data_IF_951175557045
#
_entry.id   IF_951175557045
#
_cell.length_a   1.000
_cell.length_b   1.000
_cell.length_c   1.000
_cell.angle_alpha   90.00
_cell.angle_beta   90.00
_cell.angle_gamma   90.00
#
_symmetry.space_group_name_H-M   'P 1'
#
loop_
_entity.id
_entity.type
_entity.pdbx_description
1 polymer ?
#
# COMPACT_ATOMS: atom_id res chain seq x y z
N UNK A 1 3.73 -17.67 20.18
CA UNK A 1 4.19 -18.41 19.38
C UNK A 1 5.30 -19.04 20.04
N UNK A 2 5.27 -20.81 19.36
CA UNK A 2 6.78 -21.53 20.25
C UNK A 2 6.65 -22.11 18.93
N UNK A 3 7.70 -23.19 19.03
CA UNK A 3 8.04 -23.99 18.31
C UNK A 3 7.48 -25.77 18.24
N UNK A 4 7.83 -26.64 17.89
CA UNK A 4 7.32 -27.91 18.53
C UNK A 4 8.35 -28.38 19.56
N UNK A 5 8.98 -27.99 19.86
CA UNK A 5 10.52 -28.36 21.01
C UNK A 5 9.51 -26.97 22.08
N UNK A 6 8.64 -26.24 21.91
CA UNK A 6 8.28 -25.60 23.38
C UNK A 6 9.25 -24.15 23.43
N UNK A 7 9.89 -24.25 22.21
CA UNK A 7 10.78 -22.92 21.75
C UNK A 7 9.73 -21.64 22.14
N UNK A 8 10.05 -20.75 23.04
CA UNK A 8 9.11 -19.39 22.32
C UNK A 8 10.17 -18.64 21.55
N UNK A 9 9.31 -18.61 20.06
CA UNK A 9 10.06 -17.97 18.80
C UNK A 9 9.53 -16.55 18.75
N UNK A 10 8.29 -15.59 18.91
CA UNK A 10 7.49 -14.86 19.70
C UNK A 10 6.24 -14.67 20.17
N UNK A 11 6.47 -13.52 20.96
CA UNK A 11 5.14 -12.94 22.15
C UNK A 11 5.42 -11.71 22.11
N UNK A 12 4.04 -11.28 22.16
CA UNK A 12 3.12 -9.64 22.43
C UNK A 12 3.98 -9.12 23.65
N UNK A 13 4.62 -8.03 23.67
CA UNK A 13 5.40 -7.05 25.14
C UNK A 13 3.70 -7.04 26.10
N UNK A 14 4.28 -7.45 27.15
CA UNK A 14 2.90 -6.98 28.15
C UNK A 14 1.89 -7.93 28.73
N UNK A 15 1.91 -9.25 27.83
CA UNK A 15 0.49 -10.23 28.12
C UNK A 15 1.46 -11.16 28.68
N UNK A 16 2.86 -10.86 29.70
CA UNK A 16 3.05 -11.57 30.81
C UNK A 16 3.06 -11.36 32.21
N UNK A 17 1.97 -11.34 32.76
CA UNK A 17 1.55 -11.94 34.30
C UNK A 17 2.85 -12.58 34.52
N UNK A 18 3.74 -12.75 35.69
CA UNK A 18 4.49 -13.41 36.46
C UNK A 18 3.30 -14.65 36.51
N UNK A 19 4.76 -15.49 36.88
CA UNK A 19 4.06 -17.34 36.55
C UNK A 19 3.26 -17.55 38.20
N UNK A 20 2.17 -17.17 38.57
CA UNK A 20 1.41 -17.75 39.53
C UNK A 20 0.19 -17.74 39.34
N UNK A 21 -0.51 -18.97 39.40
CA UNK A 21 -2.00 -19.22 40.00
C UNK A 21 -3.12 -18.24 39.10
N UNK A 22 -3.96 -18.92 38.59
CA UNK A 22 -5.10 -19.34 37.95
C UNK A 22 -5.81 -17.92 37.77
N UNK A 23 -5.46 -17.32 36.34
CA UNK A 23 -6.06 -16.32 35.86
C UNK A 23 -6.47 -16.65 34.40
N UNK A 24 -7.51 -16.95 33.20
CA UNK A 24 -7.43 -17.12 32.35
C UNK A 24 -6.84 -16.11 31.35
N UNK A 25 -5.83 -16.83 30.21
CA UNK A 25 -5.33 -16.16 29.16
C UNK A 25 -6.08 -14.93 28.88
N UNK A 26 -5.36 -13.83 28.77
CA UNK A 26 -5.93 -12.28 28.36
C UNK A 26 -6.49 -12.61 27.26
N UNK A 27 -7.61 -12.21 26.78
CA UNK A 27 -8.58 -12.32 25.57
C UNK A 27 -7.86 -11.62 24.08
N UNK A 28 -7.48 -12.06 23.34
CA UNK A 28 -7.27 -11.65 22.04
C UNK A 28 -8.54 -12.11 21.15
N UNK A 29 -8.86 -11.29 20.41
CA UNK A 29 -9.70 -10.44 19.43
C UNK A 29 -9.28 -9.84 17.64
N UNK A 30 -9.79 -10.71 16.80
CA UNK A 30 -9.73 -10.01 15.48
C UNK A 30 -10.74 -9.71 15.09
N UNK A 31 -10.71 -8.03 14.80
CA UNK A 31 -11.91 -7.61 14.43
C UNK A 31 -12.44 -7.93 13.22
N UNK A 32 -13.32 -6.92 12.79
CA UNK A 32 -13.44 -7.06 11.03
C UNK A 32 -12.88 -5.94 10.32
N UNK A 33 -12.09 -5.02 11.25
CA UNK A 33 -11.24 -4.15 9.78
C UNK A 33 -9.68 -4.62 9.98
N UNK A 34 -9.65 -6.35 10.44
CA UNK A 34 -8.71 -6.84 10.23
C UNK A 34 -7.54 -7.08 11.72
N UNK A 35 -7.94 -5.85 12.71
CA UNK A 35 -6.92 -5.30 13.64
C UNK A 35 -6.85 -6.93 14.63
N UNK A 36 -5.89 -7.74 15.16
CA UNK A 36 -5.81 -8.75 15.82
C UNK A 36 -5.22 -7.61 17.01
N UNK A 37 -6.21 -7.19 18.26
CA UNK A 37 -5.83 -6.78 19.63
C UNK A 37 -6.09 -7.61 20.54
N UNK A 38 -4.78 -7.79 21.83
CA UNK A 38 -5.31 -8.51 23.00
C UNK A 38 -5.22 -7.34 24.42
N UNK A 39 -6.30 -8.00 24.66
CA UNK A 39 -6.67 -7.34 26.20
C UNK A 39 -6.17 -7.51 27.50
N UNK A 40 -5.43 -7.10 28.55
CA UNK A 40 -5.61 -7.20 30.00
C UNK A 40 -6.46 -7.98 30.20
N UNK A 41 -5.87 -8.25 31.46
CA UNK A 41 -7.52 -8.86 32.20
C UNK A 41 -7.94 -7.72 33.28
N UNK A 42 -7.80 -6.73 33.16
CA UNK A 42 -8.65 -5.58 33.47
C UNK A 42 -9.55 -4.53 31.45
N UNK A 43 -9.25 -5.14 30.79
CA UNK A 43 -10.12 -5.14 29.51
C UNK A 43 -9.33 -3.59 28.74
N UNK A 44 -8.31 -3.07 28.78
CA UNK A 44 -7.18 -1.97 28.35
C UNK A 44 -6.54 -3.15 27.43
N UNK A 45 -6.55 -1.96 26.46
CA UNK A 45 -5.95 -2.88 25.05
C UNK A 45 -3.75 -3.41 25.52
N UNK A 46 -3.17 -4.38 25.54
CA UNK A 46 -2.16 -3.91 25.82
C UNK A 46 -1.46 -4.79 24.45
N UNK A 47 -2.22 -4.76 23.66
CA UNK A 47 -0.68 -4.90 22.11
C UNK A 47 -2.23 -4.87 21.06
N UNK A 48 -2.05 -4.37 19.92
CA UNK A 48 -2.31 -4.56 18.81
C UNK A 48 -1.69 -4.49 17.62
N UNK A 49 -2.18 -5.22 16.61
CA UNK A 49 -1.19 -5.48 15.26
C UNK A 49 -1.18 -3.83 14.09
N UNK A 50 -1.96 -3.00 14.77
CA UNK A 50 -2.68 -1.87 13.72
C UNK A 50 -1.29 -0.68 14.07
N UNK A 51 -0.08 -1.60 15.51
CA UNK A 51 1.31 -0.25 15.80
C UNK A 51 2.11 -0.82 15.14
N UNK A 52 2.22 -2.24 14.39
CA UNK A 52 2.88 -3.13 13.82
C UNK A 52 3.09 -3.67 12.24
N UNK A 53 3.03 -2.78 11.55
CA UNK A 53 2.72 -3.03 10.37
C UNK A 53 3.71 -3.57 9.90
N UNK A 54 3.60 -4.55 8.30
CA UNK A 54 4.91 -5.43 7.90
C UNK A 54 4.77 -4.55 6.65
N UNK A 55 4.16 -5.13 5.65
CA UNK A 55 4.36 -4.58 3.52
C UNK A 55 2.90 -3.90 3.68
N UNK A 56 1.99 -3.93 4.27
CA UNK A 56 0.90 -3.45 4.23
C UNK A 56 -0.11 -2.49 4.87
N UNK A 57 -0.67 -1.55 4.77
CA UNK A 57 -1.53 -0.59 5.10
C UNK A 57 -3.04 -1.14 5.00
N UNK A 58 -3.63 -1.40 6.20
CA UNK A 58 -5.32 -1.70 5.63
C UNK A 58 -6.07 -0.77 6.23
N UNK A 59 -7.48 -0.23 5.51
CA UNK A 59 -8.13 0.46 5.76
C UNK A 59 -8.64 0.67 7.28
N UNK A 60 -8.58 1.97 8.30
CA UNK A 60 -8.64 2.05 9.50
C UNK A 60 -7.10 1.82 10.21
N UNK A 61 -5.83 1.39 9.71
CA UNK A 61 -4.69 1.72 10.45
C UNK A 61 -4.33 3.32 10.15
N UNK A 62 -3.53 3.56 10.36
CA UNK A 62 -2.62 5.07 10.72
C UNK A 62 -1.54 4.99 10.64
N UNK A 63 -0.87 5.43 9.29
CA UNK A 63 0.69 5.53 9.61
C UNK A 63 0.32 7.06 10.32
N UNK A 64 1.80 6.91 10.80
CA UNK A 64 2.24 8.00 12.00
C UNK A 64 3.47 8.35 12.38
N UNK A 65 3.73 9.46 12.63
CA UNK A 65 4.95 10.31 12.68
C UNK A 65 5.07 11.09 14.21
N UNK A 66 5.88 11.02 14.84
CA UNK A 66 5.55 12.00 16.00
C UNK A 66 6.57 13.18 15.93
N UNK A 67 6.26 14.14 16.17
CA UNK A 67 7.17 15.82 16.15
C UNK A 67 8.41 15.80 17.03
N UNK A 68 7.97 15.03 17.92
CA UNK A 68 9.20 15.34 18.84
C UNK A 68 10.01 14.23 18.59
N UNK A 69 10.25 12.85 18.51
CA UNK A 69 11.16 12.02 18.29
C UNK A 69 11.64 11.81 16.88
N UNK A 70 10.94 12.16 15.57
CA UNK A 70 11.22 11.59 14.12
C UNK A 70 10.64 10.19 13.88
N UNK A 71 10.14 9.68 15.08
CA UNK A 71 9.82 8.55 14.97
C UNK A 71 8.72 7.78 14.71
N UNK A 72 8.36 7.06 13.51
CA UNK A 72 7.02 6.71 12.92
C UNK A 72 6.83 5.36 12.63
N UNK A 73 5.58 4.71 12.09
CA UNK A 73 5.40 3.62 11.71
C UNK A 73 5.82 3.70 9.96
N UNK A 74 6.13 2.54 9.72
CA UNK A 74 6.57 2.19 7.96
C UNK A 74 6.42 0.27 7.98
N UNK A 75 5.59 0.92 6.50
CA UNK A 75 5.21 -0.48 5.59
C UNK A 75 7.05 -0.72 5.23
N UNK A 76 7.42 -2.20 5.17
CA UNK A 76 8.37 -2.86 5.24
C UNK A 76 8.26 -3.75 3.98
N UNK A 77 8.89 -3.92 2.62
CA UNK A 77 8.48 -4.90 1.66
C UNK A 77 8.88 -6.31 1.96
N UNK A 78 8.31 -7.10 1.38
CA UNK A 78 9.04 -8.50 1.64
C UNK A 78 10.23 -8.44 0.96
N UNK A 79 11.07 -9.36 1.62
CA UNK A 79 12.23 -9.44 0.63
C UNK A 79 12.24 -10.34 -0.44
N UNK A 80 11.65 -10.91 -0.94
CA UNK A 80 11.28 -11.48 -2.24
C UNK A 80 9.62 -12.00 -2.36
N UNK A 81 8.68 -12.19 -3.74
CA UNK A 81 7.65 -13.06 -3.58
C UNK A 81 7.84 -14.81 -3.47
N UNK A 82 7.40 -14.53 -1.96
CA UNK A 82 7.48 -16.06 -1.07
C UNK A 82 8.76 -15.89 0.10
N UNK A 83 9.48 -14.96 0.14
CA UNK A 83 10.02 -15.00 1.40
C UNK A 83 9.56 -13.30 2.14
N UNK A 84 8.90 -13.26 3.44
CA UNK A 84 8.35 -12.21 3.94
C UNK A 84 9.71 -11.96 4.84
N UNK A 85 10.31 -12.06 4.76
CA UNK A 85 11.47 -11.37 5.39
C UNK A 85 11.46 -9.94 5.28
N UNK A 86 12.05 -9.26 6.11
CA UNK A 86 12.25 -7.53 5.73
C UNK A 86 13.22 -7.62 4.25
N UNK A 87 12.49 -6.60 3.36
CA UNK A 87 13.16 -6.00 2.41
C UNK A 87 13.30 -5.22 2.07
N UNK A 88 14.56 -4.39 1.12
CA UNK A 88 15.06 -3.39 0.92
C UNK A 88 13.91 -2.05 0.83
N UNK A 89 12.53 -2.29 0.91
CA UNK A 89 12.33 -0.84 0.69
C UNK A 89 11.51 -0.58 1.88
N UNK A 90 11.32 0.74 1.64
CA UNK A 90 10.26 1.30 2.91
C UNK A 90 9.40 2.29 2.87
N UNK A 91 7.87 2.50 3.54
CA UNK A 91 7.26 3.37 2.60
C UNK A 91 6.48 3.93 4.38
N UNK A 92 6.27 5.36 4.35
CA UNK A 92 6.21 5.98 5.30
C UNK A 92 5.94 7.10 5.43
N UNK A 93 5.72 8.39 6.14
CA UNK A 93 5.73 10.05 6.67
C UNK A 93 7.20 10.21 6.52
N UNK A 94 7.88 11.30 5.69
CA UNK A 94 8.70 12.09 6.18
C UNK A 94 9.34 12.75 7.58
N UNK A 95 10.25 11.90 8.34
CA UNK A 95 11.02 12.68 9.53
C UNK A 95 11.11 14.22 9.26
N UNK A 96 11.91 14.35 8.09
CA UNK A 96 12.46 15.76 7.54
C UNK A 96 11.54 16.85 7.59
N UNK A 97 10.02 16.51 7.11
CA UNK A 97 9.43 17.39 6.47
C UNK A 97 7.85 17.01 6.78
N UNK A 98 7.55 16.23 7.49
CA UNK A 98 5.95 15.56 7.62
C UNK A 98 4.96 15.72 6.92
N UNK A 99 4.96 16.47 5.80
CA UNK A 99 4.43 16.87 4.83
C UNK A 99 4.10 15.95 3.32
N UNK A 100 4.98 14.94 3.88
CA UNK A 100 5.05 13.56 2.56
C UNK A 100 5.12 12.11 2.96
N UNK A 101 4.91 11.72 2.31
CA UNK A 101 4.78 10.03 2.20
C UNK A 101 6.64 9.83 1.32
N UNK A 102 7.21 8.98 1.47
CA UNK A 102 8.54 8.88 1.50
C UNK A 102 8.61 7.11 1.44
N UNK A 103 9.15 6.77 -0.14
CA UNK A 103 9.82 5.39 -0.32
C UNK A 103 11.10 5.44 -0.22
N UNK A 104 11.73 4.83 0.84
CA UNK A 104 13.03 4.34 0.74
C UNK A 104 13.10 3.40 0.08
N UNK A 105 14.93 3.28 -0.12
CA UNK A 105 15.53 1.95 -0.55
C UNK A 105 16.89 2.06 0.58
N UNK A 106 16.90 1.04 1.31
CA UNK A 106 17.36 1.16 2.93
C UNK A 106 17.31 2.87 3.23
N UNK A 107 18.51 3.40 3.24
CA UNK A 107 18.52 4.91 4.07
C UNK A 107 17.89 6.08 3.00
N UNK A 108 18.28 5.26 1.61
CA UNK A 108 18.03 6.60 0.20
C UNK A 108 16.83 6.58 0.06
N UNK A 109 16.20 8.15 -0.05
CA UNK A 109 14.98 8.35 -0.51
C UNK A 109 14.71 7.76 -2.00
N UNK A 110 13.89 6.95 -2.33
CA UNK A 110 13.49 5.91 -3.31
C UNK A 110 12.30 7.29 -4.35
N UNK A 111 11.22 7.33 -3.74
CA UNK A 111 10.31 8.36 -4.41
C UNK A 111 9.49 9.14 -3.08
N UNK A 112 8.83 10.28 -4.01
CA UNK A 112 7.85 10.83 -2.40
C UNK A 112 6.16 11.63 -2.98
N UNK A 113 5.56 11.28 -2.43
CA UNK A 113 4.29 12.25 -2.67
C UNK A 113 4.71 13.54 -3.19
N UNK A 114 3.50 14.36 -3.66
CA UNK A 114 3.43 16.04 -3.60
C UNK A 114 3.09 16.18 -2.17
N UNK A 115 4.12 17.41 -1.64
CA UNK A 115 3.83 17.96 -0.50
C UNK A 115 2.21 18.20 -0.36
N UNK A 116 1.95 17.73 1.15
CA UNK A 116 0.59 17.92 1.52
C UNK A 116 0.72 19.38 1.97
N UNK A 117 -0.83 19.90 1.51
CA UNK A 117 -0.86 21.60 1.66
C UNK A 117 -2.10 22.02 2.65
N UNK A 118 -2.00 20.82 4.02
CA UNK A 118 -3.02 21.71 4.86
C UNK A 118 -4.50 21.27 5.13
N UNK A 119 -4.91 20.28 3.94
CA UNK A 119 -5.80 19.84 3.82
C UNK A 119 -6.24 18.69 5.25
N UNK A 120 -7.29 18.68 5.58
CA UNK A 120 -7.68 17.53 6.55
C UNK A 120 -8.53 16.22 5.98
N UNK A 121 -8.76 16.32 4.65
CA UNK A 121 -9.60 15.22 4.40
C UNK A 121 -9.66 15.56 2.83
N UNK A 122 -8.98 14.38 2.10
CA UNK A 122 -9.24 14.25 0.85
C UNK A 122 -9.83 12.69 0.44
N UNK A 123 -10.26 13.30 -0.85
CA UNK A 123 -10.81 11.74 -1.05
C UNK A 123 -10.64 11.49 -2.98
N UNK A 124 -9.95 10.64 -2.92
CA UNK A 124 -10.32 9.64 -4.52
C UNK A 124 -11.19 8.93 -4.98
N UNK A 125 -11.88 9.18 -6.18
CA UNK A 125 -12.85 8.04 -6.90
C UNK A 125 -11.34 6.83 -7.07
N UNK A 126 -11.65 5.68 -6.75
CA UNK A 126 -10.69 5.10 -7.46
C UNK A 126 -11.36 3.95 -8.32
N UNK A 127 -12.11 3.21 -8.39
CA UNK A 127 -13.43 2.39 -9.20
C UNK A 127 -14.46 2.04 -8.88
N UNK A 128 -15.70 1.81 -9.80
CA UNK A 128 -16.95 0.79 -9.59
C UNK A 128 -17.77 1.58 -8.27
N UNK A 129 -17.69 2.92 -8.33
CA UNK A 129 -18.19 3.58 -7.48
C UNK A 129 -17.36 4.16 -5.79
N UNK A 130 -16.13 3.08 -5.53
CA UNK A 130 -15.65 3.50 -4.41
C UNK A 130 -14.85 4.23 -4.55
N UNK A 131 -15.12 5.52 -3.14
CA UNK A 131 -14.22 6.51 -3.17
C UNK A 131 -13.38 6.04 -1.62
N UNK A 132 -11.88 6.44 -1.75
CA UNK A 132 -10.76 6.11 -1.27
C UNK A 132 -11.08 7.66 -0.37
N UNK A 133 -11.28 7.73 0.66
CA UNK A 133 -11.22 9.01 1.89
C UNK A 133 -9.63 8.75 3.20
N UNK A 134 -8.92 9.77 2.85
CA UNK A 134 -7.54 10.16 3.76
C UNK A 134 -8.16 11.08 4.29
N UNK A 135 -7.63 10.72 5.27
CA UNK A 135 -8.03 12.02 6.89
C UNK A 135 -6.35 11.82 6.90
N UNK A 136 -6.35 13.12 7.61
CA UNK A 136 -4.83 13.73 8.06
C UNK A 136 -5.22 14.63 8.89
N UNK A 137 -4.50 13.88 10.27
CA UNK A 137 -4.67 14.50 11.45
C UNK A 137 -3.12 14.68 11.74
N UNK A 138 -3.21 16.14 12.25
CA UNK A 138 -1.76 16.96 12.27
C UNK A 138 -1.74 17.78 13.90
N UNK A 139 -1.15 17.14 14.87
CA UNK A 139 -1.46 17.71 16.15
C UNK A 139 0.20 18.38 16.78
N UNK A 140 0.28 18.47 17.71
CA UNK A 140 1.45 19.08 18.06
C UNK A 140 2.40 18.23 18.35
N UNK A 141 1.58 17.05 18.78
CA UNK A 141 2.38 15.75 19.10
C UNK A 141 2.79 14.74 18.25
N UNK A 142 1.81 14.57 16.99
CA UNK A 142 2.21 13.72 15.88
C UNK A 142 1.18 14.11 14.97
N UNK A 143 2.03 13.64 13.67
CA UNK A 143 0.95 13.45 12.24
C UNK A 143 0.85 12.24 12.13
N UNK A 144 -0.65 12.22 11.82
CA UNK A 144 -1.24 10.64 11.33
C UNK A 144 -2.03 10.35 10.15
N UNK A 145 -2.02 9.80 9.19
CA UNK A 145 -2.45 9.42 8.18
C UNK A 145 -3.40 8.52 8.06
N UNK A 146 -4.68 8.40 8.05
CA UNK A 146 -5.66 7.43 7.95
C UNK A 146 -6.10 6.70 6.43
N UNK A 147 -6.60 6.25 5.92
CA UNK A 147 -7.28 5.91 5.11
C UNK A 147 -8.85 4.97 5.19
N UNK A 148 -9.87 5.43 4.57
CA UNK A 148 -10.77 4.75 5.06
C UNK A 148 -11.53 4.53 3.24
N UNK A 149 -12.79 3.46 3.66
CA UNK A 149 -13.24 3.49 1.76
C UNK A 149 -14.88 4.16 1.83
N UNK A 150 -15.36 3.93 0.86
CA UNK A 150 -16.80 4.59 1.14
C UNK A 150 -17.67 3.07 1.27
N UNK A 151 -18.45 3.37 2.49
CA UNK A 151 -19.66 2.12 2.65
C UNK A 151 -20.23 1.24 1.38
N UNK A 152 -19.61 -0.34 1.60
CA UNK A 152 -20.07 -1.05 0.35
C UNK A 152 -18.83 -1.46 -0.08
N UNK A 153 -17.83 -0.70 -0.35
CA UNK A 153 -16.93 -1.54 -0.76
C UNK A 153 -16.57 -2.87 -0.91
N UNK A 154 -16.05 -3.70 -1.31
CA UNK A 154 -15.52 -5.16 -1.32
C UNK A 154 -14.40 -5.22 -0.91
N UNK A 155 -13.98 -6.86 -0.53
CA UNK A 155 -12.71 -6.75 0.06
C UNK A 155 -11.57 -6.87 -1.15
N UNK A 156 -9.97 -6.03 -0.68
CA UNK A 156 -8.94 -5.72 -1.79
C UNK A 156 -8.68 -6.58 -2.89
N UNK A 157 -9.13 -6.18 -3.88
CA UNK A 157 -8.29 -6.68 -5.81
C UNK A 157 -6.87 -5.72 -5.56
N UNK A 158 -6.33 -5.82 -6.60
CA UNK A 158 -5.72 -5.06 -7.01
C UNK A 158 -6.27 -4.05 -8.37
N UNK A 159 -5.48 -2.48 -7.43
CA UNK A 159 -5.83 -1.95 -8.68
C UNK A 159 -4.25 -0.77 -8.96
N UNK A 160 -4.56 0.56 -9.34
CA UNK A 160 -2.87 0.80 -9.46
C UNK A 160 -2.90 2.28 -9.57
N UNK A 161 -2.03 3.31 -8.83
CA UNK A 161 -1.59 4.67 -9.03
C UNK A 161 -0.74 5.02 -9.78
N UNK A 162 -1.60 6.26 -10.61
CA UNK A 162 -0.89 6.82 -11.71
C UNK A 162 0.41 7.81 -11.26
N UNK A 163 1.41 7.48 -11.38
CA UNK A 163 2.84 8.50 -11.10
C UNK A 163 3.05 8.85 -12.92
N UNK A 164 2.79 10.31 -13.05
CA UNK A 164 2.87 11.20 -14.26
C UNK A 164 4.73 11.50 -14.22
N UNK A 165 4.86 12.01 -15.55
CA UNK A 165 6.61 12.17 -15.69
C UNK A 165 6.98 11.62 -15.44
N UNK A 166 7.50 10.07 -15.56
CA UNK A 166 8.46 9.21 -15.08
C UNK A 166 8.91 8.91 -16.74
N UNK A 167 10.43 8.82 -16.06
CA UNK A 167 11.32 8.13 -16.49
C UNK A 167 10.82 6.71 -16.13
N UNK A 168 10.26 5.50 -16.86
CA UNK A 168 9.81 4.13 -16.78
C UNK A 168 11.27 3.72 -16.31
N UNK A 169 10.96 2.42 -15.38
CA UNK A 169 11.96 1.68 -15.02
C UNK A 169 12.70 0.76 -16.26
N UNK A 170 13.99 0.16 -16.03
CA UNK A 170 14.53 -0.59 -17.01
C UNK A 170 14.15 -1.70 -17.03
N UNK A 171 14.15 -3.06 -18.02
CA UNK A 171 14.15 -4.33 -17.59
C UNK A 171 12.78 -4.52 -17.83
N UNK A 172 11.95 -3.75 -18.99
CA UNK A 172 10.39 -3.73 -19.35
C UNK A 172 9.94 -5.00 -20.10
N UNK A 173 9.04 -5.46 -20.17
CA UNK A 173 8.25 -6.56 -20.90
C UNK A 173 7.35 -5.88 -21.66
N UNK A 174 7.23 -5.21 -23.15
CA UNK A 174 6.72 -5.24 -24.08
C UNK A 174 5.51 -6.56 -24.53
N UNK A 175 4.19 -6.04 -24.13
CA UNK A 175 2.83 -6.94 -24.40
C UNK A 175 2.98 -6.28 -25.85
N UNK A 176 3.04 -7.19 -27.04
CA UNK A 176 2.86 -6.70 -28.33
C UNK A 176 1.24 -7.19 -28.83
N UNK A 177 0.70 -5.87 -28.87
CA UNK A 177 -0.59 -6.15 -29.90
C UNK A 177 -1.13 -4.51 -29.53
N UNK A 178 -2.26 -4.68 -30.72
CA UNK A 178 -2.75 -2.77 -30.41
C UNK A 178 -3.96 -3.10 -29.25
N UNK A 179 -3.58 -2.56 -28.44
CA UNK A 179 -4.23 -2.57 -27.05
C UNK A 179 -4.98 -1.11 -26.50
N UNK A 180 -5.80 -1.13 -25.32
CA UNK A 180 -6.36 0.09 -25.09
C UNK A 180 -5.49 -0.17 -23.54
N UNK A 181 -5.49 1.33 -23.21
CA UNK A 181 -5.09 1.38 -21.85
C UNK A 181 -5.34 0.53 -20.39
N UNK A 182 -7.02 0.20 -20.60
CA UNK A 182 -7.58 -0.41 -19.98
C UNK A 182 -7.50 -1.65 -20.06
N UNK A 183 -7.24 -2.27 -21.03
CA UNK A 183 -6.94 -3.93 -21.29
C UNK A 183 -5.35 -4.17 -20.95
N UNK A 184 -4.32 -3.48 -21.08
CA UNK A 184 -2.81 -3.40 -20.31
C UNK A 184 -3.66 -3.34 -18.93
N UNK A 185 -4.02 -2.28 -17.82
CA UNK A 185 -4.41 -2.59 -16.89
C UNK A 185 -4.97 -3.86 -16.29
N UNK A 186 -5.78 -4.71 -16.97
CA UNK A 186 -6.55 -5.37 -16.79
C UNK A 186 -5.88 -7.10 -17.15
N UNK A 187 -4.58 -6.64 -17.37
CA UNK A 187 -3.96 -8.03 -17.72
C UNK A 187 -2.83 -7.96 -16.64
N UNK A 188 -2.17 -6.75 -16.30
CA UNK A 188 -1.50 -6.78 -15.52
C UNK A 188 -1.98 -6.66 -13.87
N UNK A 189 -3.17 -6.51 -13.78
CA UNK A 189 -3.97 -6.69 -12.45
C UNK A 189 -4.26 -8.04 -12.32
N UNK A 190 -4.22 -9.05 -13.89
CA UNK A 190 -4.76 -10.57 -13.32
C UNK A 190 -3.46 -11.40 -13.41
N UNK A 191 -1.93 -10.94 -13.52
CA UNK A 191 -0.89 -11.52 -13.67
C UNK A 191 0.09 -11.09 -11.88
N UNK A 192 -0.62 -12.01 -11.56
CA UNK A 192 0.38 -11.90 -9.90
C UNK A 192 1.95 -11.40 -9.68
N UNK A 193 2.14 -11.53 -10.98
CA UNK A 193 3.71 -11.09 -10.59
C UNK A 193 4.45 -9.61 -11.51
N UNK A 194 3.04 -9.08 -12.04
CA UNK A 194 3.05 -7.74 -12.29
C UNK A 194 3.10 -6.75 -11.01
N UNK A 195 3.91 -5.97 -11.29
CA UNK A 195 4.19 -5.02 -10.03
C UNK A 195 3.95 -3.39 -10.92
N UNK A 196 3.45 -2.93 -12.33
CA UNK A 196 3.64 -1.21 -12.61
C UNK A 196 3.08 -1.62 -14.36
N UNK A 197 2.54 -1.00 -14.83
CA UNK A 197 2.47 -1.07 -16.16
C UNK A 197 2.81 0.74 -16.49
N UNK A 198 3.16 0.37 -17.92
CA UNK A 198 2.94 1.94 -18.87
C UNK A 198 2.71 1.72 -20.11
N UNK A 199 1.77 3.07 -20.38
CA UNK A 199 1.20 2.98 -21.66
C UNK A 199 1.91 4.24 -22.47
N UNK A 200 1.99 3.79 -24.01
CA UNK A 200 2.93 4.55 -25.08
C UNK A 200 2.79 4.41 -25.89
N UNK A 201 1.87 5.62 -26.16
CA UNK A 201 1.55 5.86 -27.91
C UNK A 201 2.86 6.41 -28.41
N UNK A 202 2.81 5.43 -29.82
CA UNK A 202 4.16 6.12 -30.31
C UNK A 202 3.38 6.31 -31.60
N UNK A 203 3.43 7.34 -31.99
CA UNK A 203 3.26 7.89 -33.66
C UNK A 203 4.80 7.56 -34.09
N UNK A 204 4.50 6.84 -34.97
CA UNK A 204 5.81 6.36 -35.58
C UNK A 204 5.12 6.55 -37.32
N UNK A 205 5.90 7.51 -37.76
CA UNK A 205 6.30 7.93 -39.70
C UNK A 205 6.65 6.90 -40.17
N UNK A 206 7.04 5.47 -39.49
CA UNK A 206 7.52 4.43 -40.47
C UNK A 206 6.97 3.43 -39.78
N UNK A 207 5.71 3.05 -39.27
CA UNK A 207 5.15 1.82 -38.54
C UNK A 207 3.40 1.98 -39.48
N UNK A 208 3.24 0.82 -40.64
CA UNK A 208 1.71 1.08 -40.88
C UNK A 208 1.26 1.07 -39.83
N UNK A 209 0.04 1.82 -39.18
CA UNK A 209 -0.79 1.66 -37.81
C UNK A 209 -0.38 2.36 -36.58
N UNK A 210 -1.00 2.82 -35.71
CA UNK A 210 -0.57 3.16 -33.97
C UNK A 210 -0.75 2.30 -33.55
N UNK A 211 0.82 2.38 -32.76
CA UNK A 211 1.41 1.32 -32.39
C UNK A 211 1.47 1.94 -30.99
N UNK A 212 -0.06 1.66 -29.92
CA UNK A 212 0.39 1.97 -28.39
C UNK A 212 0.60 0.50 -28.07
N UNK A 213 1.88 0.98 -27.34
CA UNK A 213 2.48 0.03 -26.39
C UNK A 213 2.02 -0.18 -24.89
N UNK A 214 1.79 -1.52 -24.53
CA UNK A 214 1.75 -1.60 -23.16
C UNK A 214 3.02 -2.19 -22.60
N UNK A 215 3.53 -1.66 -21.82
CA UNK A 215 4.82 -1.63 -20.85
C UNK A 215 4.09 -2.39 -19.84
N UNK A 216 5.09 -3.56 -19.22
CA UNK A 216 4.81 -4.42 -17.79
C UNK A 216 6.29 -4.24 -17.28
N UNK A 217 6.05 -4.49 -16.35
CA UNK A 217 7.09 -4.91 -15.47
C UNK A 217 6.40 -6.07 -14.16
N UNK A 218 7.64 -7.13 -14.33
CA UNK A 218 7.42 -8.05 -13.27
C UNK A 218 8.62 -8.00 -12.19
N UNK A 219 8.37 -7.80 -10.90
CA UNK A 219 8.98 -7.46 -9.90
C UNK A 219 9.83 -6.15 -9.83
N UNK A 220 11.05 -6.36 -9.49
CA UNK A 220 11.91 -5.21 -8.98
C UNK A 220 11.71 -3.74 -9.84
N UNK A 221 11.48 -2.66 -9.60
CA UNK A 221 11.35 -1.29 -10.81
C UNK A 221 12.70 -0.79 -10.06
N UNK A 222 13.24 -0.91 -11.43
CA UNK A 222 15.21 -0.36 -11.13
C UNK A 222 14.61 0.98 -12.43
N UNK A 223 15.87 2.04 -11.69
CA UNK A 223 15.97 2.82 -12.47
C UNK A 223 14.81 3.82 -13.06
N UNK A 224 14.00 3.57 -12.11
CA UNK A 224 12.42 4.72 -12.00
C UNK A 224 12.85 6.61 -11.71
N UNK A 225 12.48 7.23 -12.20
CA UNK A 225 13.23 8.49 -11.73
C UNK A 225 11.90 9.65 -12.29
N UNK A 226 11.34 10.52 -11.50
CA UNK A 226 10.65 12.06 -12.13
C UNK A 226 11.50 12.36 -12.24
N UNK A 227 11.55 12.41 -14.15
CA UNK A 227 12.06 13.98 -14.96
C UNK A 227 11.35 15.15 -15.13
N UNK A 228 10.15 14.82 -14.84
CA UNK A 228 9.00 16.20 -15.11
C UNK A 228 8.86 16.09 -16.39
N UNK A 229 7.73 17.17 -16.94
CA UNK A 229 6.81 17.54 -18.63
C UNK A 229 8.36 17.76 -19.07
N UNK A 230 9.33 18.39 -18.88
CA UNK A 230 9.92 19.01 -19.87
C UNK A 230 11.28 18.28 -20.71
N UNK A 231 10.58 16.54 -20.30
CA UNK A 231 11.72 15.71 -20.72
C UNK A 231 10.44 14.85 -21.19
N UNK A 232 9.06 15.09 -21.26
CA UNK A 232 8.68 13.87 -22.19
C UNK A 232 8.36 12.47 -21.07
N UNK A 233 8.59 12.61 -19.38
CA UNK A 233 7.98 11.65 -19.40
C UNK A 233 6.78 10.59 -19.14
N UNK A 234 6.64 9.68 -18.80
CA UNK A 234 5.10 8.52 -19.00
C UNK A 234 4.65 8.76 -18.09
N UNK A 235 3.53 8.36 -17.95
CA UNK A 235 2.88 7.69 -16.79
C UNK A 235 3.01 6.12 -16.61
N UNK A 236 3.57 5.93 -15.56
CA UNK A 236 3.57 4.89 -14.46
C UNK A 236 2.77 4.55 -13.38
N UNK A 237 1.62 3.25 -13.59
CA UNK A 237 0.98 3.00 -12.50
C UNK A 237 1.37 1.83 -11.85
N UNK A 238 1.52 1.95 -10.52
CA UNK A 238 2.14 1.39 -9.80
C UNK A 238 0.56 0.32 -9.19
N UNK A 239 0.86 -1.47 -9.31
CA UNK A 239 0.30 -1.77 -8.60
C UNK A 239 0.26 -1.80 -6.65
N UNK A 240 -1.17 -1.96 -6.62
CA UNK A 240 -1.68 -1.39 -5.03
C UNK A 240 -2.67 -2.38 -4.55
N UNK A 241 -2.84 -2.78 -3.89
CA UNK A 241 -3.94 -3.28 -3.17
C UNK A 241 -4.85 -2.57 -3.09
N UNK A 242 -5.93 -2.53 -3.61
CA UNK A 242 -7.28 -2.05 -3.97
C UNK A 242 -9.21 -2.59 -3.30
N UNK A 243 -9.79 -2.08 -3.11
CA UNK A 243 -10.86 -2.96 -3.15
C UNK A 243 -12.05 -3.44 -4.25
N UNK A 244 -12.23 -4.81 -3.90
CA UNK A 244 -13.44 -5.14 -5.02
C UNK A 244 -14.83 -4.52 -5.20
N UNK A 245 -15.10 -5.11 -6.55
CA UNK A 245 -16.92 -5.02 -6.81
C UNK A 245 -17.51 -6.06 -6.86
N UNK A 246 -18.20 -6.32 -5.73
CA UNK A 246 -18.78 -7.36 -5.77
C UNK A 246 -20.20 -7.66 -7.18
N UNK A 247 -20.21 -8.53 -8.04
CA UNK A 247 -21.02 -8.71 -9.16
C UNK A 247 -22.38 -8.52 -8.86
N UNK A 248 -23.17 -7.92 -8.75
CA UNK A 248 -24.64 -8.20 -9.07
C UNK A 248 -25.00 -9.18 -9.76
N UNK A 249 -26.38 -10.07 -10.30
CA UNK A 249 -27.33 -10.48 -11.02
C UNK A 249 -28.64 -10.45 -10.32
N UNK A 250 -29.78 -9.64 -10.36
CA UNK A 250 -30.54 -9.69 -9.98
C UNK A 250 -31.50 -8.22 -10.32
N UNK A 251 -32.41 -8.16 -11.38
CA UNK A 251 -33.39 -7.11 -11.17
C UNK A 251 -35.05 -8.13 -11.11
N UNK A 252 -35.35 -7.24 -10.32
CA UNK A 252 -36.29 -7.72 -10.43
C UNK A 252 -37.50 -6.31 -10.39
N UNK A 253 -38.36 -5.97 -11.34
CA UNK A 253 -39.47 -5.29 -11.74
C UNK A 253 -40.64 -5.77 -10.62
N UNK A 254 -41.16 -4.42 -10.04
CA UNK A 254 -42.56 -4.76 -9.95
C UNK A 254 -43.22 -3.66 -11.03
#
# INVERSE_FOLDING_TARGET
>A
MSDADGRVLWRTPGAGGSSSSSSSPPPALLTNEGNLVVRSLNGTVAWQSFDHPTDTFVPGMKVRLSHLTGEGNRIVSWKSPGDPAPGPFSYGLDPGTSLQLLMWNGTRPYWRTPVWKGYAVASMYLSAGTVLYTAIVDTEEEISIAFTLSGGAAPTRVGFVAMPTMKVPDKFSLDTGNRSAGECAARCAANCSCEAYAYANLQSSSAKGELSRCIVWAGELVDAQMIGPRWGGETLYLRVPVADASTSPGIQSS
#
